data_IF_079449646757
#
_entry.id   IF_079449646757
#
_cell.length_a   1.000
_cell.length_b   1.000
_cell.length_c   1.000
_cell.angle_alpha   90.00
_cell.angle_beta   90.00
_cell.angle_gamma   90.00
#
_symmetry.space_group_name_H-M   'P 1'
#
loop_
_entity.id
_entity.type
_entity.pdbx_description
1 polymer ?
#
# COMPACT_ATOMS: atom_id res chain seq x y z
N UNK A 1 4.00 -11.96 20.49
CA UNK A 1 3.91 -10.78 21.35
C UNK A 1 2.59 -10.23 20.78
N UNK A 2 1.62 -9.88 21.41
CA UNK A 2 0.32 -8.96 21.20
C UNK A 2 0.04 -7.80 20.74
N UNK A 3 -0.39 -7.50 19.61
CA UNK A 3 -0.48 -6.41 19.32
C UNK A 3 -0.96 -4.94 20.18
N UNK A 4 -1.71 -5.36 21.48
CA UNK A 4 -1.63 -4.51 22.57
C UNK A 4 -0.77 -3.95 23.45
N UNK A 5 0.63 -4.53 23.42
CA UNK A 5 1.86 -3.87 23.90
C UNK A 5 2.84 -2.84 22.96
N UNK A 6 2.57 -2.83 21.49
CA UNK A 6 3.61 -1.96 21.22
C UNK A 6 3.44 -0.96 21.37
N UNK A 7 4.43 -0.17 21.70
CA UNK A 7 4.45 1.78 21.98
C UNK A 7 4.08 2.10 20.85
N UNK A 8 3.43 3.22 21.20
CA UNK A 8 2.53 4.53 20.24
C UNK A 8 3.81 4.68 18.93
N UNK A 9 4.83 4.62 18.90
CA UNK A 9 5.38 4.95 18.12
C UNK A 9 5.87 4.36 17.07
N UNK A 10 5.86 3.13 17.66
CA UNK A 10 5.56 1.72 16.48
C UNK A 10 4.48 1.79 15.58
N UNK A 11 3.60 2.09 16.58
CA UNK A 11 2.06 2.05 15.57
C UNK A 11 1.97 3.22 14.21
N UNK A 12 2.65 4.29 14.56
CA UNK A 12 2.45 5.27 13.71
C UNK A 12 3.74 5.22 12.56
N UNK A 13 4.91 4.94 13.39
CA UNK A 13 5.74 4.38 11.82
C UNK A 13 5.30 3.26 10.81
N UNK A 14 4.00 2.26 11.05
CA UNK A 14 3.58 1.30 10.39
C UNK A 14 2.61 1.74 9.65
N UNK A 15 1.72 2.91 9.42
CA UNK A 15 0.98 3.82 9.45
C UNK A 15 1.68 4.33 7.65
N UNK A 16 2.74 4.67 8.08
CA UNK A 16 3.71 5.31 7.29
C UNK A 16 4.68 4.71 6.76
N UNK A 17 4.41 3.44 6.86
CA UNK A 17 5.45 2.78 5.83
C UNK A 17 4.81 1.78 4.72
N UNK A 18 5.03 0.74 3.47
CA UNK A 18 4.74 0.05 2.68
C UNK A 18 4.80 -0.90 3.71
N UNK A 19 3.56 -2.19 3.53
CA UNK A 19 3.72 -3.60 4.42
C UNK A 19 5.10 -4.09 3.66
N UNK A 20 5.53 -5.11 4.45
CA UNK A 20 6.57 -6.22 4.00
C UNK A 20 6.47 -6.95 2.80
N UNK A 21 5.06 -7.61 2.52
CA UNK A 21 4.75 -8.23 1.50
C UNK A 21 4.86 -7.49 0.20
N UNK A 22 4.81 -6.00 0.37
CA UNK A 22 5.12 -5.17 -1.01
C UNK A 22 6.38 -4.82 -1.39
N UNK A 23 7.21 -4.57 0.04
CA UNK A 23 8.65 -4.02 0.21
C UNK A 23 9.87 -4.93 0.21
N UNK A 24 9.50 -6.36 0.62
CA UNK A 24 10.23 -7.48 0.88
C UNK A 24 11.09 -8.11 -0.65
N UNK A 25 12.69 -7.89 -0.57
CA UNK A 25 13.44 -7.74 -1.79
C UNK A 25 13.73 -9.76 -1.85
N UNK A 26 13.44 -10.51 -0.92
CA UNK A 26 13.30 -12.05 -1.60
C UNK A 26 12.06 -12.61 -2.02
N UNK A 27 10.78 -11.39 -2.17
CA UNK A 27 9.87 -12.31 -2.85
C UNK A 27 10.02 -11.72 -4.15
N UNK A 28 9.43 -12.13 -5.30
CA UNK A 28 9.28 -12.27 -6.58
C UNK A 28 8.95 -10.49 -6.89
N UNK A 29 9.34 -10.06 -8.30
CA UNK A 29 9.11 -8.15 -8.93
C UNK A 29 7.72 -8.82 -9.12
N UNK A 30 6.77 -9.68 -9.53
CA UNK A 30 5.45 -9.90 -9.65
C UNK A 30 4.52 -9.99 -8.39
N UNK A 31 5.15 -10.70 -7.58
CA UNK A 31 4.73 -10.66 -6.36
C UNK A 31 4.55 -9.29 -5.46
N UNK A 32 5.65 -8.61 -5.35
CA UNK A 32 5.74 -7.43 -5.18
C UNK A 32 4.80 -6.66 -5.41
N UNK A 33 4.47 -7.08 -7.37
CA UNK A 33 3.91 -5.69 -7.98
C UNK A 33 2.38 -5.91 -7.77
N UNK A 34 2.20 -7.11 -7.21
CA UNK A 34 0.88 -7.41 -7.50
C UNK A 34 0.26 -7.35 -6.06
N UNK A 35 0.99 -7.70 -4.69
CA UNK A 35 0.85 -7.26 -3.63
C UNK A 35 0.86 -5.28 -2.96
N UNK A 36 1.62 -4.72 -4.36
CA UNK A 36 1.53 -3.61 -4.07
C UNK A 36 0.52 -2.58 -4.82
N UNK A 37 -0.49 -3.09 -6.21
CA UNK A 37 -1.85 -2.93 -6.49
C UNK A 37 -2.81 -3.54 -5.75
N UNK A 38 -2.90 -4.21 -4.68
CA UNK A 38 -4.06 -4.71 -4.12
C UNK A 38 -4.51 -3.30 -2.77
N UNK A 39 -2.96 -2.67 -2.61
CA UNK A 39 -3.24 -1.62 -1.26
C UNK A 39 -3.86 -0.31 -2.49
N UNK A 40 -4.03 -0.12 -3.35
CA UNK A 40 -5.07 0.52 -3.77
C UNK A 40 -6.38 0.46 -3.73
N UNK A 41 -6.76 -0.79 -2.85
CA UNK A 41 -8.18 -0.92 -2.82
C UNK A 41 -8.81 0.20 -1.23
N UNK A 42 -8.28 0.72 -0.66
CA UNK A 42 -8.01 1.62 0.31
C UNK A 42 -8.38 2.70 -0.52
N UNK A 43 -9.15 3.40 0.61
CA UNK A 43 -9.72 5.03 0.49
C UNK A 43 -9.53 5.77 1.62
N UNK A 44 -9.36 6.94 1.36
CA UNK A 44 -8.76 7.94 2.33
C UNK A 44 -10.14 8.41 3.16
N UNK A 45 -11.47 7.78 2.93
CA UNK A 45 -12.74 8.21 3.50
C UNK A 45 -13.49 7.04 4.19
N UNK A 46 -14.79 7.22 5.13
CA UNK A 46 -15.58 6.06 5.61
C UNK A 46 -14.43 5.12 6.09
N UNK A 47 -15.24 3.62 5.90
CA UNK A 47 -14.98 2.81 5.90
C UNK A 47 -13.27 1.94 5.48
N UNK A 48 -13.13 2.68 4.62
CA UNK A 48 -11.99 2.22 4.00
C UNK A 48 -10.99 2.53 4.43
N UNK A 49 -10.45 3.78 5.09
CA UNK A 49 -9.79 4.71 5.96
C UNK A 49 -8.81 3.69 7.16
N UNK A 50 -10.08 3.22 8.14
CA UNK A 50 -10.57 2.76 9.16
C UNK A 50 -9.58 1.07 8.77
N UNK A 51 -10.19 0.37 7.85
CA UNK A 51 -9.88 -1.20 7.17
C UNK A 51 -8.14 -0.97 7.18
N UNK A 52 -8.00 0.20 6.42
CA UNK A 52 -6.32 0.44 6.14
C UNK A 52 -5.45 0.53 7.24
N UNK A 53 -6.16 1.52 8.39
CA UNK A 53 -5.54 1.61 9.59
C UNK A 53 -5.30 0.63 10.39
N UNK A 54 -6.24 -0.43 10.40
CA UNK A 54 -6.20 -1.59 11.06
C UNK A 54 -5.41 -2.43 10.25
N UNK A 55 -5.41 -2.86 9.13
CA UNK A 55 -4.32 -3.69 7.97
C UNK A 55 -2.83 -3.53 8.67
N UNK A 56 -2.45 -2.06 8.74
CA UNK A 56 -1.30 -1.76 8.73
C UNK A 56 -0.57 -1.81 10.45
N UNK A 57 -1.78 -1.95 11.38
CA UNK A 57 -1.47 -1.54 12.81
C UNK A 57 -1.92 -3.17 13.32
N UNK A 58 -2.09 -3.87 12.83
CA UNK A 58 -2.79 -5.00 13.56
C UNK A 58 -3.79 -4.34 14.81
N UNK A 59 -4.71 -3.37 14.82
CA UNK A 59 -6.04 -2.92 15.54
C UNK A 59 -6.90 -3.68 14.90
N UNK A 60 -7.78 -4.04 16.02
CA UNK A 60 -9.39 -4.40 15.67
C UNK A 60 -10.13 -2.76 15.79
N UNK A 61 -9.78 -1.96 16.51
CA UNK A 61 -10.36 -0.64 16.14
C UNK A 61 -9.28 0.61 16.59
N UNK A 62 -8.80 1.37 15.02
CA UNK A 62 -7.57 2.25 14.91
C UNK A 62 -8.35 3.82 15.55
N UNK A 63 -9.59 3.52 15.76
CA UNK A 63 -10.32 4.83 16.10
C UNK A 63 -9.40 4.88 17.86
N UNK A 64 -9.53 3.81 18.59
CA UNK A 64 -9.42 3.65 19.76
C UNK A 64 -7.86 4.61 20.06
N UNK A 65 -6.92 4.37 18.87
CA UNK A 65 -5.63 4.98 19.19
C UNK A 65 -5.49 6.57 18.07
N UNK A 66 -6.03 6.46 17.20
CA UNK A 66 -5.57 7.45 16.70
C UNK A 66 -7.13 8.21 15.88
N UNK A 67 -6.74 9.41 15.74
CA UNK A 67 -8.37 10.27 15.87
C UNK A 67 -8.55 10.37 14.34
N UNK A 68 -9.38 10.39 13.69
CA UNK A 68 -9.76 10.21 11.51
C UNK A 68 -8.75 11.28 11.04
N UNK A 69 -8.95 12.27 11.90
CA UNK A 69 -7.86 13.44 11.30
C UNK A 69 -6.55 12.78 10.80
N UNK A 70 -5.82 12.16 11.95
CA UNK A 70 -4.55 11.43 11.86
C UNK A 70 -4.28 10.22 10.73
N UNK A 71 -4.84 9.48 10.85
CA UNK A 71 -5.18 8.67 9.90
C UNK A 71 -5.27 9.41 8.45
N UNK A 72 -6.16 10.07 8.18
CA UNK A 72 -6.36 11.10 6.60
C UNK A 72 -4.75 11.40 6.46
N UNK A 73 -4.18 12.40 7.10
CA UNK A 73 -3.02 12.99 7.00
C UNK A 73 -1.70 11.64 6.64
N UNK A 74 -2.22 10.48 7.54
CA UNK A 74 -1.17 9.41 7.59
C UNK A 74 -1.03 8.47 5.89
N UNK A 75 -2.50 8.70 5.75
CA UNK A 75 -3.18 7.52 4.54
C UNK A 75 -2.82 8.81 3.46
N UNK A 76 -2.58 9.78 3.23
CA UNK A 76 -2.45 10.70 1.95
C UNK A 76 -0.36 10.32 2.33
N UNK A 77 0.05 10.28 3.45
CA UNK A 77 1.80 9.82 2.87
C UNK A 77 1.74 8.40 2.44
N UNK A 78 1.34 7.76 2.79
CA UNK A 78 1.30 6.07 2.89
C UNK A 78 0.90 6.22 0.83
N UNK A 79 0.05 6.86 0.50
CA UNK A 79 -0.45 6.64 -0.86
C UNK A 79 0.76 7.40 -1.54
N UNK A 80 1.43 8.12 -1.32
CA UNK A 80 2.35 9.19 -2.08
C UNK A 80 3.64 8.23 -1.75
N UNK A 81 3.74 7.11 -0.45
CA UNK A 81 5.30 6.21 -0.58
C UNK A 81 4.87 5.24 -1.85
N UNK A 82 3.32 4.45 -1.68
CA UNK A 82 2.81 3.52 -2.65
C UNK A 82 3.00 4.10 -3.93
N UNK A 83 2.56 5.00 -4.77
CA UNK A 83 2.73 5.60 -5.72
C UNK A 83 4.14 5.69 -6.46
N UNK A 84 5.11 6.54 -5.53
CA UNK A 84 6.39 5.96 -5.62
C UNK A 84 7.31 4.64 -5.75
N UNK A 85 6.62 4.25 -4.95
CA UNK A 85 7.09 2.25 -5.16
C UNK A 85 6.43 1.86 -6.35
N UNK A 86 5.07 1.78 -6.59
CA UNK A 86 4.53 1.49 -7.90
C UNK A 86 5.39 1.58 -9.08
N UNK A 87 5.59 2.80 -9.00
CA UNK A 87 6.13 3.74 -10.50
C UNK A 87 7.38 2.66 -10.08
N UNK A 88 8.10 3.00 -9.52
CA UNK A 88 9.71 1.59 -9.61
C UNK A 88 9.60 0.30 -10.08
N UNK A 89 8.96 -0.35 -9.23
CA UNK A 89 8.16 -1.77 -9.84
C UNK A 89 7.93 -1.95 -10.91
N UNK A 90 7.21 -1.19 -11.19
CA UNK A 90 6.86 -1.02 -13.29
C UNK A 90 7.53 -1.07 -14.15
N UNK A 91 8.71 0.52 -13.52
CA UNK A 91 9.84 0.28 -14.22
C UNK A 91 10.90 -0.74 -15.05
N UNK A 92 10.63 -1.29 -13.55
CA UNK A 92 11.29 -2.69 -13.64
C UNK A 92 11.17 -3.24 -14.21
N UNK A 93 9.88 -3.97 -14.03
CA UNK A 93 9.01 -4.91 -14.69
C UNK A 93 8.96 -4.99 -15.70
N UNK A 94 8.44 -3.60 -16.30
CA UNK A 94 8.54 -3.67 -17.88
C UNK A 94 9.70 -3.69 -18.78
N UNK A 95 11.13 -3.81 -17.92
CA UNK A 95 12.32 -3.65 -18.18
C UNK A 95 12.48 -5.57 -18.60
N UNK A 96 11.88 -5.86 -17.74
CA UNK A 96 12.24 -7.98 -17.72
C UNK A 96 11.18 -8.43 -18.35
N UNK A 97 9.86 -8.17 -18.02
CA UNK A 97 8.76 -9.08 -18.52
C UNK A 97 7.71 -7.90 -18.93
N UNK A 98 7.34 -7.55 -19.87
CA UNK A 98 5.94 -6.42 -20.44
C UNK A 98 4.77 -7.37 -20.31
N UNK A 99 4.35 -8.84 -20.66
CA UNK A 99 3.52 -9.26 -20.76
C UNK A 99 3.02 -9.81 -19.42
N UNK A 100 3.87 -9.92 -18.37
CA UNK A 100 3.10 -10.30 -16.65
C UNK A 100 3.09 -8.82 -16.48
N UNK A 101 3.97 -7.52 -16.63
CA UNK A 101 3.02 -6.66 -16.28
C UNK A 101 1.57 -6.52 -17.02
N UNK A 102 1.58 -6.18 -17.85
CA UNK A 102 -0.24 -6.68 -18.97
C UNK A 102 -0.98 -7.18 -18.19
N UNK A 103 -0.58 -8.81 -17.80
CA UNK A 103 -1.55 -9.40 -16.87
C UNK A 103 -1.90 -9.15 -15.25
N UNK A 104 -0.90 -8.42 -14.78
CA UNK A 104 -0.99 -7.87 -13.31
C UNK A 104 -2.21 -6.66 -13.67
N UNK A 105 -1.73 -5.37 -14.71
CA UNK A 105 -2.75 -4.83 -15.03
C UNK A 105 -4.31 -5.22 -14.99
N UNK A 106 -4.31 -6.30 -15.80
CA UNK A 106 -5.80 -6.59 -16.00
C UNK A 106 -6.78 -7.42 -14.86
N UNK A 107 -5.76 -7.65 -13.80
CA UNK A 107 -6.62 -7.92 -13.06
C UNK A 107 -6.04 -7.54 -11.38
N UNK A 108 -5.83 -5.85 -11.74
CA UNK A 108 -5.69 -5.27 -10.68
C UNK A 108 -6.95 -4.09 -10.00
N UNK A 109 -6.99 -3.94 -9.23
CA UNK A 109 -8.61 -2.79 -8.94
C UNK A 109 -7.93 -1.76 -9.71
N UNK A 110 -9.48 -1.09 -10.34
CA UNK A 110 -9.64 -0.01 -10.93
C UNK A 110 -8.67 1.19 -10.56
N UNK A 111 -8.27 1.24 -9.21
CA UNK A 111 -7.21 2.37 -8.78
C UNK A 111 -6.25 2.09 -9.34
N UNK A 112 -5.27 0.77 -8.89
CA UNK A 112 -4.30 0.53 -9.19
C UNK A 112 -3.65 0.84 -10.66
N UNK A 113 -5.02 0.28 -11.24
CA UNK A 113 -4.77 0.30 -12.80
C UNK A 113 -4.58 2.16 -13.69
N UNK A 114 -5.28 3.00 -12.98
CA UNK A 114 -5.36 4.56 -12.94
C UNK A 114 -3.95 4.50 -12.55
N UNK A 115 -3.61 4.34 -11.73
CA UNK A 115 -1.90 4.60 -10.74
C UNK A 115 -0.92 4.22 -12.12
N UNK A 116 -1.15 2.88 -12.00
CA UNK A 116 -0.28 2.08 -13.15
C UNK A 116 -0.12 3.21 -14.62
N UNK A 117 -1.25 3.39 -14.93
CA UNK A 117 -1.14 4.09 -16.32
C UNK A 117 -0.34 5.80 -16.08
N UNK A 118 -0.83 6.17 -14.91
CA UNK A 118 0.17 7.83 -14.37
C UNK A 118 1.61 6.95 -14.43
N UNK A 119 1.87 6.12 -13.89
CA UNK A 119 3.23 5.39 -13.74
C UNK A 119 4.22 4.87 -15.09
N UNK A 120 3.26 4.69 -15.68
CA UNK A 120 3.66 4.10 -16.80
C UNK A 120 4.49 5.48 -17.80
N UNK A 121 2.99 6.73 -18.16
CA UNK A 121 3.41 7.55 -18.77
C UNK A 121 4.46 8.91 -18.48
N UNK A 122 4.72 8.27 -17.10
CA UNK A 122 6.67 9.08 -16.23
C UNK A 122 8.04 8.55 -16.93
#
# INVERSE_FOLDING_TARGET
VSPMDDPPEDLTLRLTRLPDPATDPFRSLEDRCATTMELYRFESTGGGLVDWAAMQTGLADPLSRFSRHELEDRFARFRSLLDAHLADLVRELRKRDVETLRRLASQAPREAQTALRRAVAR
#
